data_IF_663926045593
#
_entry.id   IF_663926045593
#
_cell.length_a   1.000
_cell.length_b   1.000
_cell.length_c   1.000
_cell.angle_alpha   90.00
_cell.angle_beta   90.00
_cell.angle_gamma   90.00
#
_symmetry.space_group_name_H-M   'P 1'
#
loop_
_entity.id
_entity.type
_entity.pdbx_description
1 polymer ?
#
# COMPACT_ATOMS: atom_id res chain seq x y z
N UNK A 1 -23.92 -4.69 17.77
CA UNK A 1 -23.06 -4.55 17.74
C UNK A 1 -22.31 -5.30 16.59
N UNK A 2 -21.81 -4.51 15.10
CA UNK A 2 -21.33 -4.60 13.81
C UNK A 2 -20.40 -4.82 14.11
N UNK A 3 -19.69 -6.42 13.76
CA UNK A 3 -18.34 -6.49 14.03
C UNK A 3 -18.41 -5.64 12.47
N UNK A 4 -16.87 -4.48 12.52
CA UNK A 4 -16.15 -4.10 11.58
C UNK A 4 -15.62 -5.50 11.00
N UNK A 5 -15.78 -6.31 10.25
CA UNK A 5 -14.59 -6.67 8.93
C UNK A 5 -13.27 -5.41 9.02
N UNK A 6 -12.59 -6.24 9.92
CA UNK A 6 -10.94 -5.59 9.22
C UNK A 6 -10.61 -6.90 7.97
N UNK A 7 -11.15 -6.57 6.98
CA UNK A 7 -11.05 -6.81 5.70
C UNK A 7 -9.34 -7.04 5.72
N UNK A 8 -8.74 -7.90 6.52
CA UNK A 8 -7.03 -8.02 5.71
C UNK A 8 -6.71 -7.84 4.49
N UNK A 9 -6.60 -6.69 3.93
CA UNK A 9 -6.05 -6.41 3.07
C UNK A 9 -5.11 -7.45 2.52
N UNK A 10 -4.96 -8.87 2.17
CA UNK A 10 -4.23 -9.37 1.40
C UNK A 10 -2.80 -8.45 1.11
N UNK A 11 -1.37 -8.05 1.21
CA UNK A 11 -1.30 -7.71 0.53
C UNK A 11 -0.70 -7.62 -0.55
N UNK A 12 -0.63 -6.95 -1.78
CA UNK A 12 -0.51 -7.19 -3.29
C UNK A 12 0.31 -6.12 -3.72
N UNK A 13 0.68 -6.66 -4.81
CA UNK A 13 2.01 -6.21 -5.44
C UNK A 13 1.21 -4.99 -6.21
N UNK A 14 2.38 -4.04 -6.16
CA UNK A 14 2.09 -2.79 -6.74
C UNK A 14 3.31 -1.92 -7.77
N UNK A 15 2.63 -1.20 -8.46
CA UNK A 15 3.83 -0.47 -8.98
C UNK A 15 3.67 1.43 -8.56
N UNK A 16 4.08 1.83 -8.36
CA UNK A 16 3.74 3.30 -8.08
C UNK A 16 3.85 4.05 -9.29
N UNK A 17 3.54 5.45 -9.22
CA UNK A 17 4.06 6.42 -9.94
C UNK A 17 4.99 6.59 -10.70
N UNK A 18 6.66 6.41 -9.69
CA UNK A 18 7.55 6.37 -10.33
C UNK A 18 8.28 5.02 -10.82
N UNK A 19 7.14 4.02 -10.95
CA UNK A 19 7.49 2.82 -11.55
C UNK A 19 8.04 1.45 -10.25
N UNK A 20 8.44 2.10 -9.73
CA UNK A 20 8.63 1.06 -8.23
C UNK A 20 7.38 0.33 -8.00
N UNK A 21 8.46 -0.99 -7.81
CA UNK A 21 7.44 -2.01 -6.87
C UNK A 21 7.43 -3.13 -5.59
N UNK A 22 6.49 -2.50 -4.97
CA UNK A 22 6.55 -2.85 -3.93
C UNK A 22 5.00 -3.96 -3.54
N UNK A 23 4.57 -4.16 -1.97
CA UNK A 23 3.91 -4.83 -1.11
C UNK A 23 2.47 -3.39 -1.08
N UNK A 24 1.59 -3.24 -1.27
CA UNK A 24 0.85 -2.70 -0.53
C UNK A 24 0.11 -2.79 0.76
N UNK A 25 0.67 -2.33 1.71
CA UNK A 25 0.53 -2.37 3.47
C UNK A 25 -0.33 -1.54 3.89
N UNK A 26 -1.03 -0.77 3.68
CA UNK A 26 -1.51 0.43 4.01
C UNK A 26 -2.07 1.22 3.09
N UNK A 27 -3.33 2.13 3.84
CA UNK A 27 -4.26 3.28 3.23
C UNK A 27 -4.50 4.15 4.13
N UNK A 28 -4.12 5.34 3.82
CA UNK A 28 -4.33 6.60 5.14
C UNK A 28 -4.98 8.12 4.36
N UNK A 29 -5.63 7.68 3.98
CA UNK A 29 -6.81 8.50 3.26
C UNK A 29 -6.66 10.00 3.44
N UNK A 30 -5.84 10.44 5.15
CA UNK A 30 -5.29 11.89 5.24
C UNK A 30 -4.60 12.38 5.10
N UNK A 31 -3.83 11.29 4.51
CA UNK A 31 -2.06 11.93 3.67
C UNK A 31 -2.50 12.30 2.32
N UNK A 32 -1.82 13.03 1.97
CA UNK A 32 -1.21 13.51 0.75
C UNK A 32 -0.97 12.41 -0.50
N UNK A 33 0.11 11.51 0.41
CA UNK A 33 0.67 10.60 -0.25
C UNK A 33 -0.20 9.31 0.70
N UNK A 34 -1.31 8.62 0.14
CA UNK A 34 -2.09 7.98 1.08
C UNK A 34 -1.47 6.31 1.05
N UNK A 35 -0.81 6.23 0.17
CA UNK A 35 -0.39 4.43 -0.21
C UNK A 35 0.69 4.23 0.60
N UNK A 36 0.69 3.21 1.34
CA UNK A 36 2.40 2.58 2.57
C UNK A 36 2.43 1.59 1.54
N UNK A 37 3.71 1.59 0.75
CA UNK A 37 4.03 0.35 0.04
C UNK A 37 5.53 -0.29 0.93
N UNK A 38 5.53 -1.30 0.69
CA UNK A 38 6.98 -1.76 1.54
C UNK A 38 7.71 -2.32 0.18
N UNK A 39 8.93 -2.58 0.55
CA UNK A 39 10.27 -2.96 -0.21
C UNK A 39 9.91 -4.55 -0.81
N UNK A 40 9.61 -4.53 -1.53
CA UNK A 40 10.37 -6.36 -2.00
C UNK A 40 11.43 -6.46 -1.86
N UNK A 41 12.13 -5.71 -1.43
CA UNK A 41 14.37 -6.07 -0.78
C UNK A 41 13.76 -6.33 0.43
N UNK A 42 12.80 -5.78 1.47
CA UNK A 42 12.84 -5.20 2.50
C UNK A 42 13.11 -4.64 3.50
N UNK A 43 13.18 -4.26 4.54
CA UNK A 43 13.52 -3.27 5.79
C UNK A 43 13.25 -1.58 5.15
N UNK A 44 12.65 -1.44 4.03
CA UNK A 44 12.10 -0.15 3.80
C UNK A 44 10.98 -0.28 3.32
N UNK A 45 10.11 1.33 3.97
CA UNK A 45 8.48 1.54 3.17
C UNK A 45 8.42 2.97 2.86
N UNK A 46 7.96 3.45 1.50
CA UNK A 46 7.74 4.26 0.81
C UNK A 46 5.70 4.70 0.98
N UNK A 47 5.91 6.06 0.55
CA UNK A 47 4.17 6.63 0.69
C UNK A 47 4.34 7.39 -0.43
N UNK A 48 3.15 6.70 -1.32
CA UNK A 48 3.08 7.04 -3.01
C UNK A 48 2.09 7.85 -3.37
N UNK A 49 1.72 8.73 -3.93
CA UNK A 49 -0.16 9.07 -4.33
C UNK A 49 -0.82 8.13 -5.49
N UNK A 50 0.19 7.15 -6.08
CA UNK A 50 -0.67 6.04 -6.96
C UNK A 50 -0.07 4.83 -7.04
N UNK A 51 -0.95 3.59 -6.88
CA UNK A 51 -0.43 1.77 -7.34
C UNK A 51 -1.57 1.47 -8.60
N UNK A 52 -0.17 0.86 -9.06
CA UNK A 52 -1.14 -0.08 -10.08
C UNK A 52 -1.10 -1.60 -9.50
N UNK A 53 -1.75 -2.33 -9.90
CA UNK A 53 -1.87 -3.89 -9.30
C UNK A 53 -1.13 -4.32 -10.62
N UNK A 54 -0.15 -5.26 -9.92
CA UNK A 54 0.97 -5.52 -11.20
C UNK A 54 0.49 -7.46 -11.19
#
# INVERSE_FOLDING_TARGET
MENQEQRILVPFKVKDENGETGMLIGIDSTRQNPFKVESLKGGEFWYCRTVNAV
#
